data_IF_946923003259
#
_entry.id   IF_946923003259
#
_cell.length_a   1.000
_cell.length_b   1.000
_cell.length_c   1.000
_cell.angle_alpha   90.00
_cell.angle_beta   90.00
_cell.angle_gamma   90.00
#
_symmetry.space_group_name_H-M   'P 1'
#
loop_
_entity.id
_entity.type
_entity.pdbx_description
1 polymer ?
#
# COMPACT_ATOMS: atom_id res chain seq x y z
N UNK A 1 16.17 11.59 7.77
CA UNK A 1 15.41 10.77 8.35
C UNK A 1 14.33 10.46 7.89
N UNK A 2 13.52 9.40 7.13
CA UNK A 2 12.56 9.59 6.71
C UNK A 2 11.18 8.88 7.99
N UNK A 3 10.84 10.24 8.36
CA UNK A 3 9.61 9.98 9.38
C UNK A 3 8.78 9.64 9.25
N UNK A 4 8.31 8.14 9.58
CA UNK A 4 7.09 7.48 9.87
C UNK A 4 6.08 8.04 10.44
N UNK A 5 5.17 8.55 10.36
CA UNK A 5 4.61 9.44 11.26
C UNK A 5 2.98 8.56 11.08
N UNK A 6 2.26 8.98 12.61
CA UNK A 6 0.76 8.32 12.82
C UNK A 6 0.09 8.43 11.89
N UNK A 7 -0.20 9.89 11.53
CA UNK A 7 -1.07 10.43 10.34
C UNK A 7 -0.99 9.91 9.14
N UNK A 8 0.59 9.01 8.45
CA UNK A 8 0.43 8.43 7.10
C UNK A 8 -0.62 6.90 7.13
N UNK A 9 -0.52 7.13 8.29
CA UNK A 9 -0.70 5.24 8.93
C UNK A 9 -2.23 5.55 9.25
N UNK A 10 -2.81 6.25 9.75
CA UNK A 10 -4.24 6.32 10.11
C UNK A 10 -4.68 6.62 8.21
N UNK A 11 -4.01 7.64 7.30
CA UNK A 11 -4.51 7.89 5.92
C UNK A 11 -4.86 7.01 5.23
N UNK A 12 -3.59 5.78 5.36
CA UNK A 12 -3.67 4.64 4.82
C UNK A 12 -4.77 3.61 4.77
N UNK A 13 -5.06 3.57 6.47
CA UNK A 13 -5.67 2.40 6.63
C UNK A 13 -7.41 2.87 6.37
N UNK A 14 -7.50 4.60 6.87
CA UNK A 14 -8.79 4.63 5.81
C UNK A 14 -9.04 5.03 4.37
N UNK A 15 -8.00 4.99 3.70
CA UNK A 15 -7.92 4.55 2.10
C UNK A 15 -8.52 3.29 2.48
N UNK A 16 -8.17 2.14 2.54
CA UNK A 16 -8.12 1.25 2.09
C UNK A 16 -9.24 0.50 2.75
N UNK A 17 -10.10 0.66 3.88
CA UNK A 17 -11.27 0.80 4.80
C UNK A 17 -12.66 1.46 3.72
N UNK A 18 -12.15 2.70 3.43
CA UNK A 18 -13.06 2.95 2.57
C UNK A 18 -13.56 2.19 1.18
N UNK A 19 -12.24 2.21 0.42
CA UNK A 19 -11.91 1.61 -0.67
C UNK A 19 -12.45 -0.27 -0.73
N UNK A 20 -12.60 -0.86 0.19
CA UNK A 20 -13.31 -2.03 0.64
C UNK A 20 -14.42 -1.66 0.94
N UNK A 21 -14.78 -1.09 1.37
CA UNK A 21 -16.31 -0.31 2.01
C UNK A 21 -16.91 -0.57 0.45
N UNK A 22 -16.46 0.48 -0.69
CA UNK A 22 -17.28 0.33 -1.82
C UNK A 22 -16.28 -0.55 -3.05
N UNK A 23 -16.22 -1.40 -2.51
CA UNK A 23 -15.72 -3.16 -3.52
C UNK A 23 -17.11 -3.58 -3.25
N UNK A 24 -17.65 -3.37 -4.64
CA UNK A 24 -18.84 -4.64 -5.06
C UNK A 24 -18.31 -5.82 -4.71
N UNK A 25 -18.85 -6.72 -4.22
CA UNK A 25 -18.46 -8.13 -4.18
C UNK A 25 -17.74 -9.23 -5.11
N UNK A 26 -18.38 -8.79 -6.11
CA UNK A 26 -18.00 -9.07 -7.62
C UNK A 26 -16.79 -8.45 -8.54
N UNK A 27 -16.10 -7.56 -7.55
CA UNK A 27 -15.08 -6.59 -8.04
C UNK A 27 -13.73 -7.01 -7.92
N UNK A 28 -12.93 -7.16 -8.09
CA UNK A 28 -11.81 -8.02 -7.51
C UNK A 28 -10.70 -6.36 -7.26
N UNK A 29 -10.51 -6.65 -6.06
CA UNK A 29 -9.16 -5.43 -5.74
C UNK A 29 -8.35 -5.26 -6.69
N UNK A 30 -8.31 -3.48 -6.94
CA UNK A 30 -7.14 -3.16 -7.67
C UNK A 30 -6.50 -2.80 -6.62
N UNK A 31 -5.27 -4.19 -6.59
CA UNK A 31 -3.95 -3.94 -6.12
C UNK A 31 -2.88 -2.96 -6.50
N UNK A 32 -2.72 -2.44 -7.82
CA UNK A 32 -2.61 -1.16 -8.39
C UNK A 32 -2.68 0.12 -7.99
N UNK A 33 -3.90 0.44 -7.29
CA UNK A 33 -4.53 1.53 -7.27
C UNK A 33 -4.09 1.97 -5.30
N UNK A 34 -3.77 0.52 -4.97
CA UNK A 34 -3.63 0.37 -3.42
C UNK A 34 -2.05 0.68 -3.43
N UNK A 35 -1.03 -0.10 -3.99
CA UNK A 35 0.29 0.00 -4.16
C UNK A 35 0.69 1.45 -4.28
N UNK A 36 -0.27 2.00 -4.97
CA UNK A 36 0.09 3.30 -5.96
C UNK A 36 -0.25 4.63 -4.59
N UNK A 37 -1.27 4.38 -3.91
CA UNK A 37 -1.89 5.26 -3.16
C UNK A 37 -0.88 4.84 -1.78
N UNK A 38 -0.34 4.23 -1.62
CA UNK A 38 0.33 3.79 -0.29
C UNK A 38 1.83 4.45 -0.66
N UNK A 39 2.52 3.92 -1.44
CA UNK A 39 4.02 4.06 -1.71
C UNK A 39 4.29 5.11 -2.46
N UNK A 40 3.42 6.28 -3.21
CA UNK A 40 3.55 7.15 -4.02
C UNK A 40 2.79 8.13 -3.73
N UNK A 41 1.56 7.89 -2.66
CA UNK A 41 0.92 9.61 -2.05
C UNK A 41 1.39 9.36 -0.75
N UNK A 42 1.40 8.44 0.12
CA UNK A 42 0.89 8.29 1.18
C UNK A 42 2.52 8.53 1.90
N UNK A 43 3.22 7.69 1.55
CA UNK A 43 4.70 7.42 1.90
C UNK A 43 5.96 8.30 0.99
N UNK A 44 5.18 8.69 -0.09
CA UNK A 44 6.32 8.91 -1.44
C UNK A 44 6.80 10.24 -1.23
N UNK A 45 5.94 11.75 -0.53
CA UNK A 45 6.31 12.90 0.09
C UNK A 45 7.61 13.16 -0.16
N UNK A 46 8.02 12.18 1.09
CA UNK A 46 9.21 12.57 1.95
C UNK A 46 10.50 11.55 1.19
N UNK A 47 10.29 11.17 0.33
CA UNK A 47 11.96 10.14 0.12
C UNK A 47 11.80 11.16 -1.56
N UNK A 48 13.19 11.78 -1.04
CA UNK A 48 14.14 11.59 -2.55
C UNK A 48 14.66 11.43 -3.26
N UNK A 49 15.67 10.42 -2.29
CA UNK A 49 16.08 9.29 -2.75
C UNK A 49 15.38 7.90 -4.08
N UNK A 50 16.61 7.65 -5.02
CA UNK A 50 15.38 7.14 -5.54
C UNK A 50 15.64 5.29 -5.39
N UNK A 51 16.98 4.77 -4.44
CA UNK A 51 16.68 4.21 -3.95
C UNK A 51 16.03 3.41 -2.50
N UNK A 52 15.39 4.50 -2.19
CA UNK A 52 14.22 3.65 -1.05
C UNK A 52 12.98 4.21 -1.77
N UNK A 53 12.69 4.79 -2.65
CA UNK A 53 11.50 4.66 -3.94
C UNK A 53 11.02 3.22 -4.65
N UNK A 54 12.54 2.68 -4.86
CA UNK A 54 12.42 1.11 -5.69
C UNK A 54 12.30 0.11 -4.52
N UNK A 55 12.77 0.37 -3.55
CA UNK A 55 12.80 -0.16 -1.83
C UNK A 55 11.09 -0.50 -1.70
N UNK A 56 10.35 0.87 -1.88
CA UNK A 56 9.30 0.54 -1.19
C UNK A 56 8.35 0.19 -1.95
N UNK A 57 8.58 0.49 -3.89
CA UNK A 57 7.54 -0.48 -4.50
C UNK A 57 7.62 -1.63 -4.50
N UNK A 58 9.29 -2.49 -4.24
CA UNK A 58 9.30 -3.27 -4.35
C UNK A 58 8.70 -3.99 -2.89
N UNK A 59 8.24 -3.56 -1.79
CA UNK A 59 7.55 -4.31 -0.57
C UNK A 59 5.92 -3.80 -0.54
N UNK A 60 6.01 -3.10 -1.78
CA UNK A 60 4.28 -2.69 -1.74
C UNK A 60 3.83 -3.91 -3.00
N UNK A 61 4.53 -4.10 -3.10
CA UNK A 61 4.56 -5.47 -4.52
C UNK A 61 4.43 -6.49 -4.06
N UNK A 62 5.44 -6.92 -2.99
CA UNK A 62 5.05 -8.49 -2.14
C UNK A 62 4.01 -8.45 -1.09
N UNK A 63 3.75 -7.02 -0.70
CA UNK A 63 2.75 -7.56 0.34
C UNK A 63 1.48 -6.87 -0.24
N UNK A 64 1.31 -6.22 -1.16
CA UNK A 64 -0.06 -6.00 -1.78
C UNK A 64 -0.53 -6.73 -2.73
N UNK A 65 -0.37 -7.97 -2.82
CA UNK A 65 -1.16 -9.25 -4.53
C UNK A 65 -1.75 -9.65 -3.64
N UNK A 66 -2.39 -10.69 -4.91
CA UNK A 66 -3.55 -12.16 -4.25
C UNK A 66 -3.16 -13.00 -3.52
N UNK A 67 -1.64 -13.10 -3.73
CA UNK A 67 -0.83 -14.21 -2.62
C UNK A 67 -0.97 -13.71 -1.11
N UNK A 68 -1.56 -12.21 -1.09
CA UNK A 68 -1.52 -11.72 0.23
C UNK A 68 -2.54 -12.86 1.52
N UNK A 69 -3.53 -12.81 0.68
CA UNK A 69 -5.09 -13.93 1.17
C UNK A 69 -4.35 -15.42 1.20
N UNK A 70 -3.42 -15.84 0.52
CA UNK A 70 -2.98 -17.44 0.63
C UNK A 70 -2.45 -17.86 2.11
N UNK A 71 -3.30 -19.40 2.24
CA UNK A 71 -2.18 -20.08 3.22
C UNK A 71 -1.16 -20.21 2.94
N UNK A 72 -0.82 -20.07 1.88
CA UNK A 72 1.22 -20.46 1.72
C UNK A 72 2.04 -18.85 2.35
N UNK A 73 1.11 -17.96 2.21
CA UNK A 73 1.73 -16.75 2.47
C UNK A 73 2.70 -16.16 3.56
N UNK A 74 4.63 -15.90 3.58
CA UNK A 74 5.48 -15.78 4.03
C UNK A 74 5.84 -14.57 4.93
N UNK A 75 6.00 -14.18 5.43
CA UNK A 75 6.36 -12.82 6.19
C UNK A 75 7.92 -12.33 5.86
#
# INVERSE_FOLDING_TARGET
MIEFNQTDWEASVQYIQNHLDDLNPKLNLSWKAIRYMIAEIQYGGRITDDRDRRLKITYAKKWFDDGLFSMDFKF
#
